data_IF_689896210959
#
_entry.id   IF_689896210959
#
_cell.length_a   1.000
_cell.length_b   1.000
_cell.length_c   1.000
_cell.angle_alpha   90.00
_cell.angle_beta   90.00
_cell.angle_gamma   90.00
#
_symmetry.space_group_name_H-M   'P 1'
#
loop_
_entity.id
_entity.type
_entity.pdbx_description
1 polymer ?
#
# COMPACT_ATOMS: atom_id res chain seq x y z
N UNK A 1 31.36 29.64 50.75
CA UNK A 1 30.02 30.22 50.64
C UNK A 1 30.36 31.64 49.84
N UNK A 2 29.93 31.38 48.09
CA UNK A 2 29.73 32.25 47.60
C UNK A 2 30.69 32.58 46.49
N UNK A 3 30.80 32.69 45.16
CA UNK A 3 30.47 33.46 44.48
C UNK A 3 30.53 32.64 42.81
N UNK A 4 28.76 32.99 42.50
CA UNK A 4 28.73 32.58 41.00
C UNK A 4 29.47 34.07 39.92
N UNK A 5 29.53 34.30 39.20
CA UNK A 5 28.50 34.86 37.94
C UNK A 5 29.27 34.32 36.25
N UNK A 6 28.42 33.93 35.42
CA UNK A 6 27.77 33.74 34.30
C UNK A 6 28.18 34.99 33.90
N UNK A 7 29.06 34.93 32.68
CA UNK A 7 28.66 36.30 31.24
C UNK A 7 28.17 36.39 30.32
N UNK A 8 26.66 37.00 30.39
CA UNK A 8 25.61 37.02 29.52
C UNK A 8 26.13 38.54 28.16
N UNK A 9 25.85 38.66 27.12
CA UNK A 9 26.16 39.88 26.83
C UNK A 9 24.13 40.52 26.29
N UNK A 10 24.20 41.65 26.00
CA UNK A 10 23.47 42.71 26.00
C UNK A 10 22.61 42.43 24.69
N UNK A 11 20.91 42.88 24.75
CA UNK A 11 20.55 42.99 23.49
C UNK A 11 19.55 44.27 24.11
N UNK A 12 19.88 45.16 22.97
CA UNK A 12 18.98 46.38 22.95
C UNK A 12 17.63 46.42 22.54
N UNK A 13 16.41 47.33 23.31
CA UNK A 13 15.44 48.11 23.01
C UNK A 13 15.17 47.95 21.67
N UNK A 14 13.56 47.89 22.03
CA UNK A 14 12.37 48.91 21.08
C UNK A 14 11.20 48.69 21.66
N UNK A 15 11.05 50.13 21.74
CA UNK A 15 9.91 50.77 22.61
C UNK A 15 8.39 49.99 22.62
N UNK A 16 7.26 50.34 23.19
CA UNK A 16 5.97 50.46 23.47
C UNK A 16 5.21 51.63 23.80
N UNK A 17 4.46 52.39 22.82
CA UNK A 17 3.42 53.23 23.15
C UNK A 17 2.08 53.14 22.07
N UNK A 18 1.24 52.82 22.75
CA UNK A 18 -0.24 53.29 23.27
C UNK A 18 -1.06 53.77 21.75
N UNK A 19 -2.18 53.60 22.53
CA UNK A 19 -4.18 53.20 21.42
C UNK A 19 -4.53 54.55 20.82
N UNK A 20 -5.34 54.46 19.78
CA UNK A 20 -6.40 55.52 19.95
C UNK A 20 -7.52 55.61 19.17
N UNK A 21 -8.52 55.45 19.16
CA UNK A 21 -9.54 54.96 18.31
C UNK A 21 -9.77 56.45 17.32
N UNK A 22 -11.03 56.05 16.17
CA UNK A 22 -11.66 56.86 16.01
C UNK A 22 -12.83 56.09 14.67
N UNK A 23 -13.91 56.63 14.55
CA UNK A 23 -15.30 56.06 13.71
C UNK A 23 -15.09 56.95 12.63
N UNK A 24 -15.50 56.89 11.68
CA UNK A 24 -16.08 57.36 10.81
C UNK A 24 -15.87 57.07 9.30
N UNK A 25 -17.03 56.78 8.62
CA UNK A 25 -17.33 56.85 6.90
C UNK A 25 -16.45 57.38 5.94
N UNK A 26 -16.09 57.11 4.76
CA UNK A 26 -16.05 58.00 3.87
C UNK A 26 -15.74 56.79 2.32
N UNK A 27 -17.26 57.34 1.43
CA UNK A 27 -17.26 56.77 0.05
C UNK A 27 -16.18 56.33 -0.65
N UNK A 28 -15.84 55.21 -1.39
CA UNK A 28 -14.91 54.59 -2.34
C UNK A 28 -15.51 54.84 -3.86
N UNK A 29 -14.83 56.18 -4.55
CA UNK A 29 -15.06 56.41 -5.90
C UNK A 29 -14.59 55.58 -6.53
N UNK A 30 -14.57 54.44 -6.35
CA UNK A 30 -14.39 53.58 -8.00
C UNK A 30 -15.37 52.85 -7.98
N UNK A 31 -16.01 52.91 -8.58
CA UNK A 31 -17.69 52.13 -8.97
C UNK A 31 -17.26 51.90 -10.90
N UNK A 32 -16.65 51.01 -11.27
CA UNK A 32 -16.80 50.19 -12.38
C UNK A 32 -18.62 50.23 -13.32
N UNK A 33 -18.36 50.75 -14.64
CA UNK A 33 -19.47 50.19 -15.25
C UNK A 33 -20.19 49.14 -15.93
N UNK A 34 -21.55 48.98 -15.73
CA UNK A 34 -21.83 48.08 -16.55
C UNK A 34 -21.13 47.52 -17.58
N UNK A 35 -20.71 46.15 -17.97
CA UNK A 35 -20.73 45.63 -19.50
C UNK A 35 -21.52 44.28 -19.59
N UNK A 36 -22.45 44.45 -20.62
CA UNK A 36 -23.15 43.31 -21.00
C UNK A 36 -23.05 42.52 -21.62
N UNK A 37 -22.86 41.30 -21.56
CA UNK A 37 -23.24 40.27 -22.52
C UNK A 37 -22.25 39.67 -23.01
N UNK A 38 -21.34 38.86 -23.11
CA UNK A 38 -21.33 37.50 -23.26
C UNK A 38 -20.74 36.27 -22.64
N UNK A 39 -22.08 34.71 -23.09
CA UNK A 39 -22.14 33.82 -22.44
C UNK A 39 -21.48 32.85 -22.68
N UNK A 40 -19.93 32.91 -23.36
CA UNK A 40 -18.99 31.81 -23.72
C UNK A 40 -18.63 30.93 -22.26
N UNK A 41 -19.52 29.83 -22.10
CA UNK A 41 -18.92 28.59 -21.86
C UNK A 41 -17.44 27.97 -21.60
N UNK A 42 -16.31 27.81 -20.97
CA UNK A 42 -15.34 27.26 -21.23
C UNK A 42 -15.94 25.76 -21.73
N UNK A 43 -15.40 25.31 -22.58
CA UNK A 43 -15.52 23.92 -23.03
C UNK A 43 -14.73 22.88 -21.88
N UNK A 44 -15.80 22.32 -21.31
CA UNK A 44 -15.18 21.02 -20.54
C UNK A 44 -14.06 20.55 -20.34
N UNK A 45 -13.75 21.03 -19.32
CA UNK A 45 -12.13 20.47 -18.77
C UNK A 45 -11.70 19.49 -18.46
N UNK A 46 -11.77 18.07 -19.26
CA UNK A 46 -11.60 16.94 -18.51
C UNK A 46 -10.53 16.99 -17.96
N UNK A 47 -10.62 17.28 -16.54
CA UNK A 47 -9.69 17.03 -15.58
C UNK A 47 -9.58 15.36 -15.56
N UNK A 48 -8.73 14.72 -16.19
CA UNK A 48 -7.88 13.63 -16.30
C UNK A 48 -7.30 13.37 -14.66
N UNK A 49 -8.35 13.03 -13.43
CA UNK A 49 -8.22 13.10 -12.52
C UNK A 49 -7.34 11.68 -12.93
N UNK A 50 -5.92 11.73 -13.24
CA UNK A 50 -4.72 10.58 -12.85
C UNK A 50 -4.80 10.39 -11.73
N UNK A 51 -5.98 9.27 -11.24
CA UNK A 51 -5.87 8.42 -10.22
C UNK A 51 -4.60 7.99 -9.64
N UNK A 52 -3.46 8.89 -8.78
CA UNK A 52 -2.66 8.09 -8.32
C UNK A 52 -2.91 6.40 -8.02
N UNK A 53 -1.99 5.51 -8.88
CA UNK A 53 -2.47 4.52 -8.06
C UNK A 53 -1.45 4.18 -7.04
N UNK A 54 -1.95 4.08 -5.42
CA UNK A 54 -1.85 3.65 -4.14
C UNK A 54 -0.51 2.21 -4.50
N UNK A 55 0.57 2.53 -4.63
CA UNK A 55 1.72 1.69 -4.35
C UNK A 55 1.00 0.43 -3.22
N UNK A 56 0.99 0.86 -2.04
CA UNK A 56 0.23 -0.04 -1.30
C UNK A 56 -0.83 -0.88 -2.12
N UNK A 57 -1.60 -0.85 -2.80
CA UNK A 57 -2.81 -1.53 -3.72
C UNK A 57 -1.91 -2.78 -4.77
N UNK A 58 -1.12 -1.75 -5.70
CA UNK A 58 -0.27 -2.76 -6.44
C UNK A 58 0.16 -4.16 -5.30
N UNK A 59 1.39 -3.11 -4.68
CA UNK A 59 2.02 -4.44 -3.83
C UNK A 59 1.30 -5.68 -2.81
N UNK A 60 -0.02 -4.98 -2.06
CA UNK A 60 -1.14 -6.20 -1.62
C UNK A 60 -1.39 -7.00 -2.87
N UNK A 61 -2.04 -6.72 -3.95
CA UNK A 61 -1.83 -7.62 -5.10
C UNK A 61 -1.26 -8.59 -5.43
N UNK A 62 0.24 -7.91 -5.86
CA UNK A 62 1.11 -9.04 -6.19
C UNK A 62 1.68 -10.20 -4.93
N UNK A 63 1.91 -9.46 -3.61
CA UNK A 63 2.01 -10.22 -2.46
C UNK A 63 1.18 -11.23 -2.65
N UNK A 64 -0.51 -11.06 -2.83
CA UNK A 64 -1.25 -12.18 -2.34
C UNK A 64 -1.47 -13.14 -3.59
N UNK A 65 -0.63 -12.61 -4.72
CA UNK A 65 -1.11 -13.75 -6.06
C UNK A 65 0.38 -14.43 -5.64
N UNK A 66 1.44 -13.99 -5.25
CA UNK A 66 2.83 -15.05 -4.83
C UNK A 66 2.60 -15.71 -3.60
N UNK A 67 1.36 -15.41 -2.65
CA UNK A 67 1.45 -16.23 -1.89
C UNK A 67 0.23 -17.14 -1.20
N UNK A 68 -0.47 -17.04 -2.38
CA UNK A 68 -1.86 -17.81 -2.58
C UNK A 68 -1.12 -19.12 -2.42
N UNK A 69 -0.39 -19.88 -2.70
CA UNK A 69 -0.42 -21.71 -2.37
C UNK A 69 -0.18 -21.99 -1.27
N UNK A 70 0.28 -20.80 -0.53
CA UNK A 70 0.60 -21.02 1.09
C UNK A 70 -0.59 -20.97 2.10
N UNK A 71 -1.54 -19.77 1.30
CA UNK A 71 -3.17 -19.83 2.19
C UNK A 71 -3.65 -20.72 2.77
N UNK A 72 -4.42 -20.55 3.44
CA UNK A 72 -4.96 -21.76 4.19
C UNK A 72 -6.20 -21.05 5.32
N UNK A 73 -7.14 -21.90 5.73
CA UNK A 73 -8.09 -21.60 6.36
C UNK A 73 -7.96 -21.04 8.03
N UNK A 74 -6.58 -20.96 8.36
CA UNK A 74 -5.89 -20.07 9.33
C UNK A 74 -5.34 -18.93 9.20
N UNK A 75 -4.60 -18.87 7.83
CA UNK A 75 -3.78 -17.97 7.06
C UNK A 75 -4.15 -17.15 6.26
N UNK A 76 -5.11 -16.14 6.24
CA UNK A 76 -5.58 -15.68 5.33
C UNK A 76 -4.66 -14.62 4.61
N UNK A 77 -4.12 -14.77 3.31
CA UNK A 77 -3.40 -13.82 2.58
C UNK A 77 -3.71 -12.89 1.61
N UNK A 78 -5.31 -12.67 1.75
CA UNK A 78 -6.20 -12.07 0.76
C UNK A 78 -5.72 -10.56 0.46
N UNK A 79 -5.81 -9.70 -1.06
CA UNK A 79 -5.05 -8.66 -1.13
C UNK A 79 -5.73 -7.98 -0.17
N UNK A 80 -6.59 -7.85 0.16
CA UNK A 80 -7.35 -6.43 0.97
C UNK A 80 -6.77 -6.96 2.81
N UNK A 81 -6.63 -8.22 2.84
CA UNK A 81 -6.05 -7.93 4.31
C UNK A 81 -4.43 -7.82 4.21
N UNK A 82 -3.35 -7.93 3.29
CA UNK A 82 -2.33 -7.61 3.26
C UNK A 82 -2.16 -5.96 3.29
N UNK A 83 -2.85 -5.36 2.48
CA UNK A 83 -3.60 -3.42 1.92
C UNK A 83 -3.45 -2.86 3.53
N UNK A 84 -4.30 -3.59 4.89
CA UNK A 84 -4.58 -2.77 5.54
C UNK A 84 -3.29 -3.07 6.31
N UNK A 85 -2.61 -4.17 6.43
CA UNK A 85 -1.34 -4.06 7.05
C UNK A 85 -0.29 -3.07 6.58
N UNK A 86 -0.13 -3.03 4.86
CA UNK A 86 0.44 -2.25 4.25
C UNK A 86 0.06 -0.75 4.77
N UNK A 87 -0.79 -0.75 4.76
CA UNK A 87 -1.32 0.93 4.78
C UNK A 87 -0.42 1.60 6.42
N UNK A 88 -1.27 0.50 6.98
CA UNK A 88 -0.86 0.62 8.63
C UNK A 88 1.09 0.97 8.71
N UNK A 89 1.97 -0.79 8.24
CA UNK A 89 2.90 -0.63 8.69
C UNK A 89 3.64 0.35 8.01
N UNK A 90 3.48 0.94 6.38
CA UNK A 90 4.58 1.84 5.66
C UNK A 90 4.00 3.31 6.46
N UNK A 91 2.79 3.55 6.66
CA UNK A 91 2.82 4.78 7.49
C UNK A 91 3.96 5.07 8.88
N UNK A 92 3.76 4.27 9.78
CA UNK A 92 4.17 4.23 11.05
C UNK A 92 5.83 3.85 10.95
N UNK A 93 6.48 2.94 9.68
CA UNK A 93 7.49 3.15 9.42
C UNK A 93 7.98 4.27 8.75
N UNK A 94 7.41 5.22 8.67
CA UNK A 94 7.43 6.06 7.27
C UNK A 94 8.61 5.51 5.76
N UNK A 95 7.51 4.20 5.73
CA UNK A 95 8.52 3.93 4.23
C UNK A 95 8.38 4.53 3.36
N UNK A 96 9.90 4.47 2.86
CA UNK A 96 9.78 5.16 1.52
C UNK A 96 9.35 4.41 0.09
N UNK A 97 9.19 5.19 -1.19
CA UNK A 97 8.94 4.37 -2.40
C UNK A 97 9.68 3.28 -2.81
N UNK A 98 11.27 3.77 -2.47
CA UNK A 98 12.51 2.90 -2.99
C UNK A 98 12.38 2.00 -1.67
N UNK A 99 12.33 1.78 -0.60
CA UNK A 99 11.50 0.50 0.76
C UNK A 99 10.59 -0.27 0.43
N UNK A 100 9.92 -0.35 -0.56
CA UNK A 100 8.40 -0.71 -0.48
C UNK A 100 8.87 -1.70 -1.80
N UNK A 101 9.70 -0.93 -2.50
CA UNK A 101 10.18 -1.50 -4.11
C UNK A 101 10.99 -3.13 -3.88
N UNK A 102 11.82 -2.47 -3.14
CA UNK A 102 13.23 -3.50 -2.68
C UNK A 102 12.63 -4.39 -1.80
N UNK A 103 11.44 -4.25 -1.20
CA UNK A 103 11.16 -5.12 -0.01
C UNK A 103 10.25 -6.04 -0.73
N UNK A 104 9.47 -5.76 -1.67
CA UNK A 104 8.60 -6.47 -2.50
C UNK A 104 9.34 -7.32 -3.60
N UNK A 105 10.75 -7.09 -3.84
CA UNK A 105 11.57 -7.61 -4.31
C UNK A 105 12.39 -8.83 -4.04
N UNK A 106 12.77 -8.38 -2.39
CA UNK A 106 12.88 -9.48 -1.99
C UNK A 106 12.17 -10.48 -1.57
N UNK A 107 10.88 -9.88 -1.44
CA UNK A 107 9.89 -11.00 -0.91
C UNK A 107 9.71 -12.16 -2.04
N UNK A 108 9.36 -11.26 -3.56
CA UNK A 108 9.69 -12.05 -4.74
C UNK A 108 10.16 -12.98 -4.47
N UNK A 109 11.81 -13.14 -4.38
CA UNK A 109 13.25 -13.80 -4.27
C UNK A 109 12.84 -15.08 -3.62
N UNK A 110 12.31 -14.73 -2.02
CA UNK A 110 12.24 -15.50 -1.02
C UNK A 110 10.74 -16.85 -1.62
N UNK A 111 9.64 -15.95 -2.39
CA UNK A 111 8.70 -17.23 -2.73
C UNK A 111 8.89 -18.02 -3.76
N UNK A 112 10.04 -17.33 -4.63
CA UNK A 112 10.90 -18.25 -6.14
C UNK A 112 11.63 -18.92 -5.50
N UNK A 113 12.26 -19.13 -4.60
CA UNK A 113 13.32 -20.51 -4.35
C UNK A 113 12.60 -21.93 -3.87
N UNK A 114 11.26 -21.93 -3.99
CA UNK A 114 10.46 -23.39 -3.96
C UNK A 114 10.14 -23.55 -1.89
N UNK A 115 9.38 -22.63 -2.11
CA UNK A 115 8.97 -22.50 -0.54
C UNK A 115 7.62 -23.15 -0.36
N UNK A 116 7.13 -23.83 -1.86
CA UNK A 116 5.95 -24.82 -1.65
C UNK A 116 6.82 -26.08 -1.37
N UNK A 117 7.49 -27.11 -2.02
CA UNK A 117 8.29 -27.84 -1.40
C UNK A 117 9.01 -28.39 -0.53
N UNK A 118 9.46 -27.30 0.44
CA UNK A 118 10.24 -27.55 1.66
C UNK A 118 9.41 -27.93 2.97
N UNK A 119 9.65 -29.27 2.97
CA UNK A 119 8.98 -29.82 4.28
C UNK A 119 9.15 -29.18 5.58
N UNK A 120 9.59 -28.87 6.10
CA UNK A 120 9.98 -28.22 7.35
C UNK A 120 9.64 -26.58 7.25
N UNK A 121 8.89 -26.00 6.73
CA UNK A 121 8.87 -24.74 6.66
C UNK A 121 8.06 -23.93 7.87
N UNK A 122 8.67 -23.13 8.52
CA UNK A 122 8.12 -22.50 10.07
C UNK A 122 6.69 -21.93 9.51
N UNK A 123 5.82 -22.30 10.53
CA UNK A 123 4.61 -21.53 10.58
C UNK A 123 4.33 -20.24 9.58
N UNK A 124 4.85 -19.34 10.28
CA UNK A 124 4.82 -17.75 10.63
C UNK A 124 5.52 -17.52 8.80
N UNK A 125 5.77 -18.71 7.74
CA UNK A 125 6.40 -18.14 6.50
C UNK A 125 5.25 -18.51 5.94
N UNK A 126 4.16 -19.31 6.46
CA UNK A 126 3.09 -18.96 4.95
C UNK A 126 2.36 -18.09 5.52
N UNK A 127 2.62 -16.85 6.15
CA UNK A 127 1.79 -15.47 6.45
C UNK A 127 2.84 -14.57 5.59
N UNK A 128 2.15 -13.99 4.72
CA UNK A 128 2.66 -13.41 3.10
C UNK A 128 2.88 -11.68 4.23
N UNK A 129 2.24 -11.65 4.79
CA UNK A 129 2.36 -10.04 5.87
C UNK A 129 3.69 -10.03 7.03
N UNK A 130 3.78 -11.28 7.50
CA UNK A 130 5.07 -11.60 8.24
C UNK A 130 6.10 -11.65 7.70
N UNK A 131 6.53 -12.61 6.14
CA UNK A 131 7.16 -11.98 5.40
C UNK A 131 7.79 -10.60 4.79
N UNK A 132 6.38 -9.94 4.25
CA UNK A 132 6.77 -8.85 3.51
C UNK A 132 7.01 -7.79 5.11
N UNK A 133 7.04 -7.77 6.14
CA UNK A 133 7.62 -7.40 7.34
C UNK A 133 8.73 -7.64 7.73
N UNK A 134 9.29 -8.70 7.25
CA UNK A 134 10.92 -9.32 7.44
C UNK A 134 11.48 -8.42 6.65
N UNK A 135 10.83 -8.22 5.16
CA UNK A 135 11.79 -7.79 3.72
C UNK A 135 11.57 -6.14 3.70
N UNK A 136 10.78 -5.99 4.91
CA UNK A 136 10.79 -4.30 4.72
C UNK A 136 11.85 -4.12 5.62
N UNK A 137 11.70 -4.70 7.03
CA UNK A 137 13.17 -4.53 7.96
C UNK A 137 14.36 -4.51 7.37
N UNK A 138 14.68 -6.01 6.47
CA UNK A 138 15.40 -5.71 5.74
C UNK A 138 16.33 -4.69 4.83
N UNK A 139 15.21 -4.21 4.17
CA UNK A 139 14.84 -3.08 3.06
C UNK A 139 15.13 -2.18 3.84
N UNK A 140 14.71 -1.63 5.02
CA UNK A 140 15.20 -0.09 5.54
C UNK A 140 16.49 -0.20 6.04
N UNK A 141 17.17 -1.30 6.45
CA UNK A 141 18.57 -1.78 6.61
C UNK A 141 19.50 -1.50 6.15
N UNK A 142 19.02 -2.12 4.83
CA UNK A 142 19.94 -1.97 3.56
C UNK A 142 19.88 -0.44 3.17
N UNK A 143 19.28 0.43 3.08
CA UNK A 143 18.92 1.51 2.58
C UNK A 143 19.37 2.96 3.17
N UNK A 144 18.69 2.65 4.31
CA UNK A 144 19.16 3.81 5.69
C UNK A 144 20.23 3.68 6.34
N UNK A 145 21.14 4.94 6.51
CA UNK A 145 22.39 4.49 7.43
C UNK A 145 21.40 4.89 9.14
N UNK A 146 20.65 5.29 8.89
CA UNK A 146 19.71 5.12 10.28
C UNK A 146 18.61 4.27 10.43
N UNK A 147 18.46 3.41 11.09
CA UNK A 147 17.50 2.42 10.93
C UNK A 147 16.56 2.20 11.95
N UNK A 148 15.66 1.54 12.50
CA UNK A 148 14.53 1.55 13.85
C UNK A 148 15.52 0.25 14.03
N UNK A 149 15.46 0.13 15.66
CA UNK A 149 15.89 -1.18 16.09
C UNK A 149 14.26 -2.21 16.19
N UNK A 150 15.09 -3.33 16.79
CA UNK A 150 13.73 -4.43 17.04
C UNK A 150 12.76 -3.52 17.95
N UNK A 151 13.04 -3.45 18.84
CA UNK A 151 12.46 -3.09 19.94
C UNK A 151 11.72 -1.73 19.35
N UNK A 152 12.01 -0.78 18.37
CA UNK A 152 10.88 0.26 17.78
C UNK A 152 9.97 -0.89 16.82
N UNK A 153 11.23 -1.47 15.88
CA UNK A 153 9.61 -2.82 14.92
C UNK A 153 8.56 -3.19 15.71
N UNK A 154 8.78 -3.63 17.22
CA UNK A 154 7.92 -4.39 17.69
C UNK A 154 6.99 -3.36 18.28
N UNK A 155 7.41 -2.29 18.24
CA UNK A 155 6.25 -0.96 18.52
C UNK A 155 5.20 -1.24 16.83
N UNK A 156 6.35 -0.69 15.99
CA UNK A 156 5.14 -0.61 15.01
C UNK A 156 4.41 -1.85 14.46
N UNK A 157 4.82 -3.15 14.34
CA UNK A 157 4.21 -4.56 13.89
C UNK A 157 3.23 -5.01 15.39
N UNK A 158 4.19 -4.69 16.31
CA UNK A 158 3.03 -5.56 17.76
C UNK A 158 3.58 -6.95 17.66
N UNK A 159 4.47 -6.95 17.11
CA UNK A 159 4.89 -8.27 17.21
C UNK A 159 6.43 -8.18 18.26
N UNK A 160 6.92 -9.38 19.04
CA UNK A 160 7.90 -9.41 19.79
C UNK A 160 9.07 -9.27 19.19
N UNK A 161 9.96 -8.27 19.52
CA UNK A 161 11.24 -8.03 19.12
C UNK A 161 12.14 -9.76 18.91
N UNK A 162 11.91 -10.58 19.62
CA UNK A 162 12.82 -11.78 19.45
C UNK A 162 12.66 -12.47 17.99
N UNK A 163 10.76 -12.22 17.93
CA UNK A 163 10.17 -13.17 16.76
C UNK A 163 10.57 -12.27 15.28
N UNK A 164 10.32 -10.88 15.57
CA UNK A 164 11.33 -10.27 14.23
C UNK A 164 12.59 -10.36 13.88
N UNK A 165 13.59 -10.75 14.81
CA UNK A 165 14.34 -11.26 15.13
C UNK A 165 14.76 -12.64 13.87
N UNK A 166 14.26 -13.43 14.61
CA UNK A 166 14.01 -14.73 14.33
C UNK A 166 13.50 -14.91 13.03
N UNK A 167 12.35 -14.20 12.65
CA UNK A 167 12.16 -14.06 11.15
C UNK A 167 12.95 -12.92 10.11
N UNK A 168 13.55 -11.93 10.42
CA UNK A 168 14.43 -11.65 9.91
C UNK A 168 15.72 -12.26 9.34
N UNK A 169 16.69 -13.33 10.49
CA UNK A 169 17.44 -13.96 9.86
C UNK A 169 17.42 -14.97 9.55
N UNK A 170 15.93 -15.49 9.27
CA UNK A 170 15.49 -16.82 8.62
C UNK A 170 15.37 -16.17 6.92
N UNK A 171 14.87 -14.69 6.44
CA UNK A 171 14.67 -14.44 5.57
C UNK A 171 16.01 -13.60 4.50
N UNK A 172 17.05 -13.54 5.67
CA UNK A 172 18.57 -13.24 5.42
C UNK A 172 19.02 -14.78 4.92
N UNK A 173 18.74 -15.90 5.50
CA UNK A 173 18.81 -17.02 4.73
C UNK A 173 18.80 -17.44 3.79
N UNK A 174 17.06 -17.28 3.30
CA UNK A 174 16.77 -17.51 2.34
C UNK A 174 17.05 -16.66 1.41
N UNK A 175 17.74 -15.71 1.28
CA UNK A 175 18.30 -14.59 -0.03
C UNK A 175 19.80 -14.86 -0.10
N UNK A 176 20.14 -15.82 0.71
CA UNK A 176 21.61 -15.89 0.73
C UNK A 176 22.41 -14.69 1.12
N UNK A 177 21.96 -14.05 2.17
CA UNK A 177 22.56 -12.13 1.98
C UNK A 177 22.92 -11.97 1.51
N UNK A 178 22.08 -12.27 -0.44
CA UNK A 178 22.62 -10.82 -1.62
C UNK A 178 21.36 -10.03 -1.49
N UNK A 179 21.43 -8.77 -0.46
CA UNK A 179 20.77 -7.72 -0.35
C UNK A 179 21.19 -6.74 -1.59
N UNK A 180 22.48 -7.19 -1.99
CA UNK A 180 22.81 -5.63 -3.42
C UNK A 180 22.02 -6.43 -4.41
N UNK A 181 20.90 -5.08 -5.28
CA UNK A 181 21.10 -5.30 -6.08
C UNK A 181 20.97 -3.40 -7.15
N UNK A 182 21.48 -3.64 -8.09
CA UNK A 182 21.50 -2.51 -8.67
C UNK A 182 20.47 -1.82 -9.31
N UNK A 183 20.54 -0.43 -9.08
CA UNK A 183 19.19 0.33 -8.76
C UNK A 183 18.59 0.20 -10.41
N UNK A 184 19.39 0.57 -11.43
CA UNK A 184 19.31 -0.06 -13.08
C UNK A 184 17.95 -1.51 -13.16
N UNK A 185 18.83 -2.45 -12.31
CA UNK A 185 17.41 -3.46 -12.43
C UNK A 185 17.03 -3.79 -11.43
N UNK A 186 16.37 -2.49 -10.37
CA UNK A 186 15.50 -2.82 -9.66
C UNK A 186 14.39 -2.03 -10.34
N UNK A 187 15.15 -1.12 -10.90
CA UNK A 187 13.94 -0.21 -11.82
C UNK A 187 13.55 -0.71 -13.10
N UNK A 188 14.23 -1.61 -13.73
CA UNK A 188 13.64 -2.07 -14.79
C UNK A 188 12.66 -3.71 -14.22
N UNK A 189 12.96 -3.94 -13.33
CA UNK A 189 12.09 -5.00 -12.60
C UNK A 189 10.73 -4.53 -12.18
N UNK A 190 10.83 -3.29 -11.12
CA UNK A 190 9.59 -2.36 -10.87
C UNK A 190 8.65 -1.79 -12.08
N UNK A 191 9.36 -1.72 -13.29
CA UNK A 191 8.26 -1.38 -14.35
C UNK A 191 7.76 -2.65 -14.98
N UNK A 192 8.65 -3.52 -14.99
CA UNK A 192 8.43 -4.74 -16.30
C UNK A 192 7.25 -6.20 -14.87
N UNK A 193 7.63 -5.69 -13.83
CA UNK A 193 6.77 -7.03 -12.94
C UNK A 193 6.24 -6.07 -12.43
N UNK A 194 6.16 -5.27 -11.15
CA UNK A 194 5.74 -5.04 -10.15
C UNK A 194 4.14 -4.00 -10.86
N UNK A 195 4.53 -3.14 -11.74
CA UNK A 195 4.18 -2.30 -12.63
C UNK A 195 3.24 -2.99 -13.73
N UNK A 196 3.75 -3.80 -14.41
CA UNK A 196 2.87 -4.51 -15.72
C UNK A 196 1.80 -5.12 -15.16
N UNK A 197 1.88 -6.13 -14.03
CA UNK A 197 0.88 -6.96 -13.45
C UNK A 197 -0.43 -6.38 -12.67
N UNK A 198 -0.89 -4.33 -12.23
CA UNK A 198 -1.46 -3.67 -12.23
C UNK A 198 -2.39 -3.52 -14.03
N UNK A 199 -1.69 -3.68 -14.69
CA UNK A 199 -2.35 -3.70 -15.79
C UNK A 199 -3.96 -4.43 -16.39
N UNK A 200 -3.43 -6.10 -15.44
CA UNK A 200 -4.20 -6.51 -16.30
C UNK A 200 -5.72 -6.70 -15.14
N UNK A 201 -5.74 -5.76 -14.29
CA UNK A 201 -6.65 -5.71 -12.98
C UNK A 201 -7.93 -4.65 -13.71
N UNK A 202 -7.71 -3.82 -14.77
CA UNK A 202 -8.48 -2.87 -15.34
C UNK A 202 -9.64 -3.15 -16.75
N UNK A 203 -9.65 -4.68 -16.53
CA UNK A 203 -10.75 -5.53 -17.32
C UNK A 203 -12.00 -4.97 -16.81
N UNK A 204 -12.92 -4.17 -17.31
CA UNK A 204 -14.02 -4.32 -16.82
C UNK A 204 -15.29 -5.80 -16.99
N UNK A 205 -15.28 -6.00 -16.22
CA UNK A 205 -16.78 -7.23 -15.97
C UNK A 205 -17.58 -7.42 -16.54
N UNK A 206 -17.76 -7.17 -18.05
CA UNK A 206 -18.66 -7.16 -18.53
C UNK A 206 -19.73 -8.57 -18.07
N UNK A 207 -20.64 -8.02 -16.93
CA UNK A 207 -21.71 -9.07 -16.34
C UNK A 207 -22.47 -9.40 -17.87
N UNK A 208 -22.51 -10.85 -17.87
CA UNK A 208 -23.38 -11.80 -18.56
C UNK A 208 -25.46 -11.23 -18.19
N UNK A 209 -26.10 -11.24 -18.98
CA UNK A 209 -27.37 -11.25 -18.74
C UNK A 209 -27.54 -12.79 -18.01
N UNK A 210 -28.10 -12.32 -16.93
CA UNK A 210 -28.81 -14.07 -16.78
C UNK A 210 -29.92 -14.18 -18.04
N UNK A 211 -29.78 -15.44 -18.10
CA UNK A 211 -30.77 -16.00 -19.26
C UNK A 211 -31.95 -16.43 -18.38
N UNK A 212 -33.10 -15.50 -18.75
CA UNK A 212 -34.69 -15.89 -18.55
C UNK A 212 -34.95 -17.33 -18.39
N UNK A 213 -35.76 -17.78 -17.48
CA UNK A 213 -36.47 -19.07 -17.29
C UNK A 213 -37.44 -19.11 -18.42
N UNK A 214 -37.38 -19.93 -18.97
CA UNK A 214 -38.65 -20.19 -20.50
C UNK A 214 -39.50 -21.36 -19.74
N UNK A 215 -40.31 -21.30 -18.92
CA UNK A 215 -41.20 -22.33 -18.96
C UNK A 215 -42.34 -22.71 -20.23
N UNK A 216 -42.58 -24.26 -20.09
CA UNK A 216 -43.50 -24.79 -21.14
C UNK A 216 -42.98 -25.12 -22.43
N UNK A 217 -43.49 -26.83 -23.19
CA UNK A 217 -44.37 -26.95 -23.70
C UNK A 217 -44.63 -28.75 -23.73
N UNK A 218 -45.49 -28.88 -23.15
CA UNK A 218 -45.96 -30.07 -23.05
C UNK A 218 -45.94 -30.95 -24.70
N UNK A 219 -45.61 -31.75 -24.82
CA UNK A 219 -46.03 -32.68 -26.15
C UNK A 219 -45.55 -34.43 -25.50
N UNK A 220 -47.26 -34.93 -25.61
CA UNK A 220 -47.44 -36.48 -25.15
C UNK A 220 -47.16 -37.47 -26.44
N UNK A 221 -46.63 -38.53 -26.28
CA UNK A 221 -46.36 -39.54 -26.90
C UNK A 221 -46.27 -41.13 -26.18
N UNK A 222 -47.14 -41.37 -26.11
CA UNK A 222 -47.85 -42.77 -25.87
C UNK A 222 -47.43 -44.05 -26.44
N UNK A 223 -46.71 -45.08 -25.65
CA UNK A 223 -46.51 -46.20 -26.84
C UNK A 223 -45.45 -46.91 -26.49
N UNK A 224 -44.78 -48.15 -26.11
CA UNK A 224 -45.09 -49.34 -25.94
C UNK A 224 -44.79 -49.99 -25.15
N UNK A 225 -45.04 -50.72 -24.19
CA UNK A 225 -44.54 -52.01 -23.73
C UNK A 225 -43.60 -52.46 -23.14
N UNK A 226 -42.64 -53.63 -22.56
CA UNK A 226 -43.57 -54.68 -21.03
C UNK A 226 -42.55 -55.18 -20.65
N UNK A 227 -43.92 -55.60 -19.28
CA UNK A 227 -43.40 -56.69 -18.69
C UNK A 227 -42.42 -56.56 -17.68
N UNK A 228 -42.66 -56.68 -16.17
CA UNK A 228 -42.40 -58.21 -15.66
C UNK A 228 -42.92 -57.47 -14.22
N UNK A 229 -44.09 -57.90 -13.28
CA UNK A 229 -44.57 -59.60 -12.90
C UNK A 229 -43.50 -59.84 -11.59
N UNK A 230 -43.50 -59.23 -10.34
CA UNK A 230 -44.03 -60.60 -9.24
C UNK A 230 -45.11 -59.76 -7.78
#
# INVERSE_FOLDING_TARGET
MYENHRFTPDSKEFGVVVKGKNLSTSSNPYQTPPTETNSTLPPPQLSSIKRKTNLAIIISNFASEISRPLSNNKIDNSPQNILKFLNEVFKRSKCSKENAVLATFYFQKIYQSNIGDEPSLPEFSRCSKRIFLSCLILSHKFLNDNTYSMKNWQIISGLHAKDLSLMERWCLGKLDYQLAVPYSDLLLWETNTLMKKSHHIATPIITLPKRARDYDQDCNAHSRKLLKSH
#
